data_IF_216559002959
#
_entry.id   IF_216559002959
#
_cell.length_a   1.000
_cell.length_b   1.000
_cell.length_c   1.000
_cell.angle_alpha   90.00
_cell.angle_beta   90.00
_cell.angle_gamma   90.00
#
_symmetry.space_group_name_H-M   'P 1'
#
loop_
_entity.id
_entity.type
_entity.pdbx_description
1 polymer ?
#
# COMPACT_ATOMS: atom_id res chain seq x y z
N UNK A 1 -4.90 1.87 23.40
CA UNK A 1 -6.17 0.95 22.24
C UNK A 1 -5.31 -0.09 22.32
N UNK A 2 -5.96 -1.11 22.05
CA UNK A 2 -5.84 -3.02 21.24
C UNK A 2 -5.78 -3.21 19.82
N UNK A 3 -6.01 -2.40 19.40
CA UNK A 3 -6.24 -2.42 17.26
C UNK A 3 -5.86 -1.16 17.24
N UNK A 4 -5.03 -0.91 16.33
CA UNK A 4 -4.34 0.01 15.37
C UNK A 4 -4.86 0.29 13.93
N UNK A 5 -4.82 1.26 12.88
CA UNK A 5 -4.88 1.13 11.98
C UNK A 5 -4.28 1.68 11.00
N UNK A 6 -3.13 0.97 10.16
CA UNK A 6 -2.00 0.63 9.73
C UNK A 6 -1.87 -0.23 7.75
N UNK A 7 -1.08 0.91 7.40
CA UNK A 7 -0.56 0.37 6.19
C UNK A 7 -0.06 -0.94 6.35
N UNK A 8 0.20 -2.14 5.93
CA UNK A 8 1.01 -3.58 5.78
C UNK A 8 2.57 -2.75 5.85
N UNK A 9 2.90 -2.03 5.10
CA UNK A 9 4.22 -2.00 4.79
C UNK A 9 5.26 -1.72 6.12
N UNK A 10 4.22 -0.57 6.70
CA UNK A 10 4.86 -0.12 8.09
C UNK A 10 5.81 -1.22 9.17
N UNK A 11 4.84 -2.39 8.95
CA UNK A 11 5.01 -3.35 9.85
C UNK A 11 6.11 -4.18 9.12
N UNK A 12 6.15 -4.60 7.85
CA UNK A 12 7.60 -5.34 7.13
C UNK A 12 8.73 -3.90 7.49
N UNK A 13 8.64 -2.74 7.01
CA UNK A 13 9.63 -2.28 7.43
C UNK A 13 10.48 -2.16 9.02
N UNK A 14 9.46 -2.18 10.06
CA UNK A 14 9.90 -2.10 10.87
C UNK A 14 10.51 -3.61 11.78
N UNK A 15 9.93 -4.23 10.97
CA UNK A 15 10.66 -6.19 10.76
C UNK A 15 11.72 -6.05 10.18
N UNK A 16 11.93 -5.37 9.35
CA UNK A 16 12.90 -5.08 8.59
C UNK A 16 14.27 -4.08 8.94
N UNK A 17 14.02 -3.43 9.92
CA UNK A 17 14.88 -2.19 10.21
C UNK A 17 16.15 -2.99 10.84
N UNK A 18 16.93 -2.29 10.79
CA UNK A 18 18.05 -2.30 11.57
C UNK A 18 18.51 -1.92 13.23
N UNK A 19 17.13 -1.23 13.51
CA UNK A 19 17.01 -0.89 14.78
C UNK A 19 16.31 -2.03 15.87
N UNK A 20 17.06 -2.58 16.64
CA UNK A 20 16.73 -4.06 17.97
C UNK A 20 15.13 -2.91 18.32
N UNK A 21 15.05 -2.02 18.68
CA UNK A 21 13.69 -1.12 19.50
C UNK A 21 12.76 -1.31 18.31
N UNK A 22 12.37 -1.14 16.77
CA UNK A 22 11.52 -0.98 16.23
C UNK A 22 11.08 -2.70 15.48
N UNK A 23 11.90 -3.63 15.30
CA UNK A 23 12.03 -4.89 15.35
C UNK A 23 11.18 -5.59 16.64
N UNK A 24 11.43 -5.04 17.93
CA UNK A 24 10.85 -5.35 19.20
C UNK A 24 9.36 -5.21 19.55
N UNK A 25 9.11 -3.93 18.71
CA UNK A 25 8.00 -3.52 19.12
C UNK A 25 7.02 -3.88 17.73
N UNK A 26 7.04 -4.23 16.54
CA UNK A 26 6.87 -5.07 15.40
C UNK A 26 6.11 -6.39 15.64
N UNK A 27 7.22 -7.24 16.08
CA UNK A 27 7.15 -8.73 16.64
C UNK A 27 6.16 -9.20 17.83
N UNK A 28 5.35 -7.64 18.70
CA UNK A 28 4.36 -7.51 19.29
C UNK A 28 2.78 -7.61 19.09
N UNK A 29 3.35 -7.03 17.47
CA UNK A 29 2.09 -6.59 16.91
C UNK A 29 1.30 -7.77 15.98
N UNK A 30 -0.01 -8.13 16.21
CA UNK A 30 -0.48 -9.12 14.96
C UNK A 30 -1.08 -8.58 13.75
N UNK A 31 -0.93 -8.85 12.54
CA UNK A 31 -1.98 -8.16 11.28
C UNK A 31 -3.16 -8.79 11.05
N UNK A 32 -4.13 -8.21 10.89
CA UNK A 32 -5.53 -8.38 11.08
C UNK A 32 -6.10 -8.12 9.36
N UNK A 33 -6.00 -9.31 8.56
CA UNK A 33 -6.39 -8.82 7.51
C UNK A 33 -8.40 -8.71 7.01
N UNK A 34 -9.06 -7.51 7.24
CA UNK A 34 -10.39 -7.36 7.62
C UNK A 34 -11.51 -8.30 6.26
N UNK A 35 -12.44 -8.13 6.68
CA UNK A 35 -13.32 -8.30 5.57
C UNK A 35 -13.52 -10.27 4.57
N UNK A 36 -12.26 -10.47 6.13
CA UNK A 36 -11.78 -12.01 4.68
C UNK A 36 -13.69 -12.61 4.52
N UNK A 37 -14.13 -12.88 5.28
CA UNK A 37 -15.36 -13.61 4.74
C UNK A 37 -16.16 -13.04 4.14
N UNK A 38 -15.96 -11.75 3.21
CA UNK A 38 -17.27 -10.57 2.44
C UNK A 38 -16.36 -10.21 1.31
N UNK A 39 -16.46 -8.74 1.64
CA UNK A 39 -15.71 -7.84 0.01
C UNK A 39 -14.23 -8.31 0.54
N UNK A 40 -13.18 -8.27 1.25
CA UNK A 40 -12.05 -8.20 1.19
C UNK A 40 -11.47 -7.07 1.92
N UNK A 41 -10.02 -7.22 2.06
CA UNK A 41 -9.23 -5.88 2.75
C UNK A 41 -9.12 -5.13 1.92
N UNK A 42 -9.19 -3.67 2.12
CA UNK A 42 -9.17 -2.32 1.97
C UNK A 42 -7.60 -2.23 0.98
N UNK A 43 -7.39 -2.27 -0.97
CA UNK A 43 -6.02 -1.65 -0.96
C UNK A 43 -5.99 -0.49 -1.58
N UNK A 44 -5.09 0.19 -1.17
CA UNK A 44 -4.71 1.29 -1.55
C UNK A 44 -3.29 1.57 -2.62
N UNK A 45 -3.26 2.30 -3.58
CA UNK A 45 -2.32 2.26 -4.10
C UNK A 45 -1.11 3.80 -4.21
N UNK A 46 0.29 3.05 -4.64
CA UNK A 46 0.88 4.90 -5.32
C UNK A 46 0.68 4.57 -6.25
N UNK A 47 0.37 5.88 -6.57
CA UNK A 47 0.36 6.05 -8.30
C UNK A 47 1.57 6.94 -8.89
N UNK A 48 1.68 7.17 -9.91
CA UNK A 48 2.52 7.96 -11.15
C UNK A 48 1.32 8.49 -11.87
N UNK A 49 1.79 9.93 -12.91
CA UNK A 49 0.82 10.44 -13.64
C UNK A 49 2.04 11.44 -14.24
N UNK A 50 1.53 11.60 -15.60
CA UNK A 50 1.93 12.58 -16.24
C UNK A 50 1.14 13.84 -16.28
N UNK A 51 1.92 14.82 -15.76
CA UNK A 51 1.19 16.33 -15.77
C UNK A 51 1.64 16.94 -17.06
N UNK A 52 -0.17 17.72 -16.71
CA UNK A 52 -0.74 18.22 -18.58
C UNK A 52 0.27 19.10 -18.82
N UNK A 53 1.75 19.85 -18.39
CA UNK A 53 2.37 20.63 -19.18
C UNK A 53 3.62 20.00 -18.52
N UNK A 54 3.70 18.89 -18.80
CA UNK A 54 5.25 18.34 -18.34
C UNK A 54 6.18 19.03 -19.57
N UNK A 55 7.51 19.60 -19.16
CA UNK A 55 8.18 20.58 -20.22
C UNK A 55 9.47 18.91 -20.81
N UNK A 56 9.18 18.01 -20.15
CA UNK A 56 9.98 16.38 -20.38
C UNK A 56 8.87 15.39 -20.64
N UNK A 57 7.53 15.87 -21.29
CA UNK A 57 6.79 14.57 -21.34
C UNK A 57 7.23 13.24 -21.19
N UNK A 58 7.87 13.06 -22.56
CA UNK A 58 8.47 11.57 -23.13
C UNK A 58 9.45 11.10 -22.02
N UNK A 59 10.13 11.61 -21.64
CA UNK A 59 11.04 10.75 -19.74
C UNK A 59 10.04 10.75 -18.94
N UNK A 60 9.00 11.33 -18.68
CA UNK A 60 7.91 11.44 -17.74
C UNK A 60 7.13 10.02 -18.21
N UNK A 61 6.79 9.22 -19.25
CA UNK A 61 6.23 8.79 -19.73
C UNK A 61 7.76 7.35 -19.42
N UNK A 62 8.47 7.46 -19.76
CA UNK A 62 9.86 6.53 -19.50
C UNK A 62 9.92 6.14 -18.23
N UNK A 63 9.59 7.01 -17.41
CA UNK A 63 10.29 6.78 -15.73
C UNK A 63 9.14 6.31 -15.17
N UNK A 64 7.69 6.37 -15.69
CA UNK A 64 6.55 5.28 -15.50
C UNK A 64 7.09 4.14 -15.31
N UNK A 65 6.81 3.76 -17.24
CA UNK A 65 6.93 2.44 -17.47
C UNK A 65 8.48 2.01 -17.01
N UNK A 66 9.57 2.51 -16.64
CA UNK A 66 10.73 2.10 -15.37
C UNK A 66 9.99 1.62 -14.10
N UNK A 67 9.08 2.50 -13.48
CA UNK A 67 8.61 1.88 -12.02
C UNK A 67 7.67 1.06 -12.31
N UNK A 68 6.89 0.53 -13.46
CA UNK A 68 6.54 -0.71 -13.88
C UNK A 68 7.08 -1.33 -14.18
N UNK A 69 8.41 -2.00 -14.46
CA UNK A 69 9.88 -2.74 -14.76
C UNK A 69 9.90 -3.64 -13.43
N UNK A 70 10.42 -5.11 -13.95
CA UNK A 70 10.91 -5.90 -13.04
C UNK A 70 11.27 -5.10 -11.97
N UNK A 71 12.59 -4.55 -11.95
CA UNK A 71 13.58 -4.12 -11.37
C UNK A 71 13.10 -3.47 -10.21
N UNK A 72 12.18 -2.28 -10.39
CA UNK A 72 11.62 -1.25 -9.74
C UNK A 72 10.88 -1.95 -8.76
N UNK A 73 9.30 -2.95 -9.34
CA UNK A 73 8.56 -3.62 -8.70
C UNK A 73 9.26 -4.65 -7.53
N UNK A 74 10.67 -5.10 -8.15
CA UNK A 74 11.08 -6.15 -6.80
C UNK A 74 11.55 -4.93 -5.88
N UNK A 75 12.39 -4.00 -5.83
CA UNK A 75 13.11 -3.37 -5.10
C UNK A 75 11.79 -2.14 -4.13
N UNK A 76 10.79 -2.10 -4.73
CA UNK A 76 9.65 -1.69 -3.56
C UNK A 76 9.18 -2.51 -2.99
N UNK A 77 8.47 -4.00 -3.38
CA UNK A 77 8.65 -5.11 -2.42
C UNK A 77 10.08 -5.51 -1.48
N UNK A 78 11.14 -5.79 -1.99
CA UNK A 78 12.17 -5.49 -1.20
C UNK A 78 12.50 -4.69 -0.12
N UNK A 79 12.60 -3.70 -0.41
CA UNK A 79 13.61 -2.16 0.23
C UNK A 79 12.00 -1.37 0.49
N UNK A 80 11.09 -1.20 0.37
CA UNK A 80 9.82 -0.79 0.89
C UNK A 80 8.63 -1.18 1.23
N UNK A 81 8.75 -2.46 1.25
CA UNK A 81 7.67 -3.91 1.61
C UNK A 81 6.37 -3.38 1.09
N UNK A 82 6.23 -2.91 -0.09
CA UNK A 82 4.83 -3.10 -0.37
C UNK A 82 4.54 -4.02 -1.34
N UNK A 83 3.44 -4.03 -1.96
CA UNK A 83 2.56 -5.33 -2.66
C UNK A 83 3.12 -4.58 -4.12
N UNK A 84 3.44 -5.60 -5.16
CA UNK A 84 3.62 -5.48 -6.51
C UNK A 84 1.96 -4.91 -7.07
N UNK A 85 2.40 -4.13 -7.96
CA UNK A 85 1.20 -3.30 -8.63
C UNK A 85 1.30 -4.29 -10.09
N UNK A 86 2.50 -4.97 -10.53
CA UNK A 86 2.27 -5.55 -11.99
C UNK A 86 1.96 -7.39 -11.30
N UNK A 87 1.29 -7.99 -12.20
CA UNK A 87 0.96 -9.65 -12.04
C UNK A 87 2.03 -10.01 -12.19
N UNK A 88 2.45 -11.32 -11.41
CA UNK A 88 3.42 -12.56 -11.64
C UNK A 88 4.84 -11.81 -11.12
N UNK A 89 5.05 -10.33 -10.75
CA UNK A 89 6.28 -9.92 -9.96
C UNK A 89 6.46 -10.91 -8.76
N UNK A 90 5.62 -10.82 -7.77
CA UNK A 90 5.62 -11.39 -6.48
C UNK A 90 6.05 -12.49 -6.49
N UNK A 91 6.92 -13.14 -5.30
CA UNK A 91 6.74 -14.64 -5.39
C UNK A 91 6.02 -14.97 -3.57
N UNK A 92 6.46 -14.15 -2.59
CA UNK A 92 6.30 -14.10 -1.46
C UNK A 92 5.67 -12.80 -1.00
N UNK A 93 4.77 -12.73 -0.19
CA UNK A 93 4.70 -11.75 0.75
C UNK A 93 5.37 -10.60 1.45
N UNK A 94 5.26 -9.30 1.53
CA UNK A 94 6.61 -8.19 1.71
C UNK A 94 6.63 -8.12 2.93
N UNK A 95 5.42 -8.73 3.82
CA UNK A 95 5.43 -8.66 5.56
C UNK A 95 5.55 -10.06 6.18
N UNK A 96 7.07 -10.04 6.27
CA UNK A 96 6.89 -11.41 6.85
C UNK A 96 6.12 -11.97 7.89
N UNK A 97 5.55 -13.44 8.10
CA UNK A 97 5.03 -14.18 8.34
C UNK A 97 3.18 -13.91 8.46
N UNK A 98 3.21 -12.89 7.67
CA UNK A 98 1.88 -12.76 6.73
C UNK A 98 1.85 -13.79 5.26
N UNK A 99 0.18 -14.26 5.35
CA UNK A 99 0.06 -15.43 4.01
C UNK A 99 -0.62 -14.85 3.12
N UNK A 100 -1.49 -15.56 2.34
CA UNK A 100 -2.57 -15.04 1.02
C UNK A 100 -3.44 -13.95 1.73
N UNK A 101 -4.08 -13.38 1.37
CA UNK A 101 -5.83 -12.35 1.94
C UNK A 101 -6.42 -11.97 0.65
N UNK A 102 -7.42 -12.26 1.01
CA UNK A 102 -8.68 -11.67 0.04
C UNK A 102 -8.78 -10.12 -0.49
N UNK A 103 -8.20 -9.14 -1.28
CA UNK A 103 -8.54 -7.98 -1.53
C UNK A 103 -9.19 -7.75 -1.77
N UNK A 104 -10.52 -6.25 -1.62
CA UNK A 104 -11.70 -5.92 -1.83
C UNK A 104 -11.51 -5.80 -3.18
N UNK A 105 -12.70 -5.77 -4.17
CA UNK A 105 -12.73 -5.87 -5.51
C UNK A 105 -13.03 -4.56 -6.12
N UNK A 106 -13.21 -3.35 -5.47
CA UNK A 106 -13.65 -2.50 -5.69
C UNK A 106 -12.36 -1.87 -6.72
N UNK A 107 -12.83 -0.84 -7.78
CA UNK A 107 -11.95 0.07 -8.52
C UNK A 107 -11.19 0.95 -7.77
N UNK A 108 -10.22 1.33 -7.50
CA UNK A 108 -9.45 2.11 -7.02
C UNK A 108 -9.93 3.42 -7.53
N UNK A 109 -10.21 3.89 -8.46
CA UNK A 109 -11.11 5.07 -9.15
C UNK A 109 -12.22 5.28 -8.29
N UNK A 110 -13.12 4.68 -7.65
CA UNK A 110 -13.70 4.72 -6.67
C UNK A 110 -13.83 5.20 -5.75
N UNK A 111 -12.77 4.83 -4.85
CA UNK A 111 -11.80 6.10 -3.80
C UNK A 111 -11.59 7.53 -4.17
N UNK A 112 -11.20 8.02 -5.15
CA UNK A 112 -11.03 9.18 -5.86
C UNK A 112 -12.52 10.17 -6.09
N UNK A 113 -13.45 9.09 -6.60
CA UNK A 113 -14.66 9.78 -6.97
C UNK A 113 -15.71 9.80 -5.47
N UNK A 114 -15.25 9.47 -4.53
CA UNK A 114 -16.00 9.35 -2.90
C UNK A 114 -15.20 10.17 -1.83
N UNK A 115 -14.07 10.78 -2.40
CA UNK A 115 -12.83 11.06 -1.95
C UNK A 115 -14.15 12.65 -0.62
N UNK A 116 -14.32 13.25 -1.68
CA UNK A 116 -15.31 14.57 -1.55
C UNK A 116 -16.29 14.32 -0.04
N UNK A 117 -16.96 13.39 -0.38
CA UNK A 117 -18.10 13.22 0.36
C UNK A 117 -17.69 12.41 1.72
N UNK A 118 -16.53 11.40 1.48
CA UNK A 118 -15.50 10.63 2.72
C UNK A 118 -14.98 12.03 3.89
N UNK A 119 -14.82 12.78 3.42
CA UNK A 119 -14.04 14.35 4.07
C UNK A 119 -15.14 14.99 5.00
N UNK A 120 -15.97 14.89 4.27
CA UNK A 120 -17.15 15.60 4.91
C UNK A 120 -18.22 15.07 6.01
N UNK A 121 -17.92 13.54 5.62
CA UNK A 121 -18.67 12.41 6.81
C UNK A 121 -17.64 12.65 8.15
N UNK A 122 -16.06 12.93 7.71
CA UNK A 122 -15.12 12.87 8.74
C UNK A 122 -15.20 14.49 9.39
N UNK A 123 -15.59 15.35 8.89
CA UNK A 123 -15.42 16.56 9.52
C UNK A 123 -16.67 17.03 10.57
N UNK A 124 -18.60 16.14 9.78
CA UNK A 124 -19.59 16.13 10.40
C UNK A 124 -19.31 15.06 11.58
N UNK A 125 -18.54 13.92 11.87
CA UNK A 125 -18.17 12.72 13.37
C UNK A 125 -16.78 13.76 14.06
N UNK A 126 -16.45 14.75 13.37
CA UNK A 126 -15.19 15.62 14.32
C UNK A 126 -14.57 14.98 14.28
N UNK A 127 -14.01 14.44 13.11
CA UNK A 127 -12.71 13.85 12.87
C UNK A 127 -11.63 15.07 12.17
N UNK A 128 -11.05 15.49 13.42
CA UNK A 128 -9.86 16.53 12.54
C UNK A 128 -8.56 16.01 11.78
#
# INVERSE_FOLDING_TARGET
CRISVVNTYYIGRMLGSDDAADVAVAEKVGLIFPNQNDRGTHVNISGAGVMKYAPNRENAIKFIEFLTGDWAQNAFTQLNHEYTAVPGAMKTSPVKGTGPFKEDAINASALGENQAEAVRIFDRAGWQ
#
